data_IF_904417888411
#
_entry.id   IF_904417888411
#
_cell.length_a   1.000
_cell.length_b   1.000
_cell.length_c   1.000
_cell.angle_alpha   90.00
_cell.angle_beta   90.00
_cell.angle_gamma   90.00
#
_symmetry.space_group_name_H-M   'P 1'
#
loop_
_entity.id
_entity.type
_entity.pdbx_description
1 polymer ?
#
# COMPACT_ATOMS: atom_id res chain seq x y z
N UNK A 1 -10.04 -24.90 1.15
CA UNK A 1 -9.09 -23.62 -0.60
C UNK A 1 -9.65 -21.62 0.86
N UNK A 2 -8.81 -21.57 0.91
CA UNK A 2 -8.79 -19.93 1.46
C UNK A 2 -9.31 -18.09 0.53
N UNK A 3 -9.57 -18.80 -0.85
CA UNK A 3 -9.64 -18.00 -1.57
C UNK A 3 -10.81 -19.33 -2.37
N UNK A 4 -11.99 -18.61 -3.04
CA UNK A 4 -12.98 -18.79 -4.04
C UNK A 4 -13.98 -18.50 -4.25
N UNK A 5 -14.64 -18.73 -5.27
CA UNK A 5 -15.66 -18.03 -5.92
C UNK A 5 -16.98 -18.97 -5.50
N UNK A 6 -18.07 -17.76 -5.06
CA UNK A 6 -19.22 -18.69 -4.51
C UNK A 6 -20.56 -17.45 -4.75
N UNK A 7 -21.63 -18.19 -5.37
CA UNK A 7 -22.72 -17.05 -5.15
C UNK A 7 -22.60 -15.99 -6.23
N UNK A 8 -21.29 -15.87 -7.20
CA UNK A 8 -21.15 -14.72 -8.00
C UNK A 8 -20.13 -13.79 -7.20
N UNK A 9 -20.23 -14.11 -6.27
CA UNK A 9 -19.00 -13.22 -5.24
C UNK A 9 -17.43 -14.15 -5.17
N UNK A 10 -16.64 -13.93 -5.04
CA UNK A 10 -14.99 -13.79 -4.69
C UNK A 10 -15.32 -14.02 -3.22
N UNK A 11 -14.71 -14.88 -2.70
CA UNK A 11 -15.03 -14.79 -1.18
C UNK A 11 -13.55 -15.31 -0.79
N UNK A 12 -12.72 -14.33 0.42
CA UNK A 12 -11.92 -15.04 1.18
C UNK A 12 -11.92 -15.15 2.22
N UNK A 13 -12.06 -16.51 2.72
CA UNK A 13 -12.51 -17.08 4.15
C UNK A 13 -10.85 -16.83 5.05
N UNK A 14 -10.83 -16.66 6.19
CA UNK A 14 -10.28 -16.88 7.68
C UNK A 14 -10.65 -18.11 8.73
N UNK A 15 -10.33 -18.93 8.66
CA UNK A 15 -9.75 -20.24 9.54
C UNK A 15 -9.35 -19.74 11.13
N UNK A 16 -10.03 -20.07 12.13
CA UNK A 16 -8.94 -20.12 13.24
C UNK A 16 -8.52 -21.54 13.73
N UNK A 17 -7.46 -22.18 14.20
CA UNK A 17 -7.44 -23.26 15.30
C UNK A 17 -8.01 -23.87 16.03
N UNK A 18 -8.76 -22.33 16.34
CA UNK A 18 -10.32 -23.32 17.66
C UNK A 18 -11.29 -23.53 16.77
N UNK A 19 -11.65 -23.59 15.37
CA UNK A 19 -13.00 -23.81 14.55
C UNK A 19 -12.66 -25.50 14.35
N UNK A 20 -12.96 -26.54 15.85
CA UNK A 20 -13.11 -27.55 15.70
C UNK A 20 -13.97 -28.39 14.80
N UNK A 21 -14.66 -28.04 14.27
CA UNK A 21 -15.82 -29.05 13.37
C UNK A 21 -15.75 -28.48 12.47
N UNK A 22 -15.62 -29.30 11.10
CA UNK A 22 -15.56 -29.41 9.87
C UNK A 22 -16.82 -28.98 8.97
N UNK A 23 -16.80 -28.13 7.88
CA UNK A 23 -18.05 -28.41 7.01
C UNK A 23 -18.79 -26.83 7.56
N UNK A 24 -18.37 -26.17 8.75
CA UNK A 24 -19.34 -24.79 9.29
C UNK A 24 -19.51 -23.84 8.08
N UNK A 25 -18.65 -23.76 7.59
CA UNK A 25 -18.40 -22.84 6.40
C UNK A 25 -17.74 -23.59 5.19
N UNK A 26 -18.96 -23.42 3.62
CA UNK A 26 -18.67 -23.89 2.38
C UNK A 26 -16.68 -23.69 2.08
N UNK A 27 -16.16 -24.84 1.92
CA UNK A 27 -14.48 -24.77 1.63
C UNK A 27 -13.62 -24.14 2.48
N UNK A 28 -13.96 -23.74 3.67
CA UNK A 28 -13.31 -23.67 4.94
C UNK A 28 -12.27 -24.66 4.86
N UNK A 29 -11.09 -24.60 5.46
CA UNK A 29 -10.15 -25.35 5.64
C UNK A 29 -9.88 -25.90 7.21
N UNK A 30 -10.89 -25.80 8.28
CA UNK A 30 -11.03 -26.15 9.83
C UNK A 30 -11.84 -27.36 9.51
N UNK A 31 -11.08 -28.06 10.55
CA UNK A 31 -10.22 -28.24 12.00
C UNK A 31 -8.63 -28.24 11.09
N UNK A 32 -7.92 -27.17 11.44
CA UNK A 32 -6.29 -27.63 11.63
C UNK A 32 -5.37 -27.13 12.74
N UNK A 33 -4.00 -27.79 12.91
CA UNK A 33 -3.55 -27.23 13.94
C UNK A 33 -2.50 -26.29 13.33
N UNK A 34 -1.86 -25.13 14.73
CA UNK A 34 -0.91 -24.33 14.41
C UNK A 34 0.18 -25.24 13.66
N UNK A 35 0.72 -26.18 14.15
CA UNK A 35 1.95 -27.05 13.19
C UNK A 35 1.35 -27.34 11.58
N UNK A 36 0.27 -27.41 11.51
CA UNK A 36 -0.47 -27.72 9.89
C UNK A 36 -0.28 -26.09 9.66
N UNK A 37 0.11 -25.27 9.67
CA UNK A 37 -0.18 -23.78 9.15
C UNK A 37 0.96 -22.93 9.80
N UNK A 38 2.06 -23.80 9.59
CA UNK A 38 3.32 -23.00 9.82
C UNK A 38 3.34 -21.96 11.78
N UNK A 39 3.05 -22.91 12.63
CA UNK A 39 3.11 -21.41 13.94
C UNK A 39 1.87 -20.95 13.37
N UNK A 40 1.04 -20.99 12.77
CA UNK A 40 0.24 -19.77 12.99
C UNK A 40 -1.22 -20.55 13.25
N UNK A 41 -2.18 -19.51 14.46
CA UNK A 41 -3.19 -19.92 14.98
C UNK A 41 -4.51 -19.30 13.61
N UNK A 42 -4.25 -18.70 12.94
CA UNK A 42 -5.02 -18.18 12.14
C UNK A 42 -4.64 -18.25 10.48
N UNK A 43 -5.56 -18.77 9.06
CA UNK A 43 -5.75 -19.14 8.33
C UNK A 43 -6.19 -18.19 7.13
N UNK A 44 -5.53 -17.70 6.31
CA UNK A 44 -6.63 -16.82 5.56
C UNK A 44 -5.97 -16.54 3.73
N UNK A 45 -6.42 -15.82 3.18
CA UNK A 45 -5.80 -15.73 1.65
C UNK A 45 -6.10 -14.24 1.20
N UNK A 46 -4.80 -14.60 0.11
CA UNK A 46 -4.02 -13.33 -0.44
C UNK A 46 -4.60 -13.24 -1.87
N UNK A 47 -5.32 -12.46 -2.66
CA UNK A 47 -5.28 -12.82 -3.92
C UNK A 47 -4.80 -11.26 -4.60
N UNK A 48 -3.64 -11.55 -5.58
CA UNK A 48 -3.23 -10.57 -6.24
C UNK A 48 -3.11 -10.64 -8.11
N UNK A 49 -3.50 -9.57 -8.78
CA UNK A 49 -2.70 -9.76 -10.24
C UNK A 49 -1.24 -9.53 -10.78
N UNK A 50 -0.79 -9.68 -9.38
CA UNK A 50 0.56 -9.33 -10.18
C UNK A 50 1.37 -10.42 -10.95
N UNK A 51 1.60 -9.35 -12.21
CA UNK A 51 2.09 -9.68 -13.44
C UNK A 51 1.27 -10.11 -14.41
N UNK A 52 -0.09 -10.38 -14.56
CA UNK A 52 -1.26 -10.71 -14.83
C UNK A 52 -1.92 -9.75 -15.50
N UNK A 53 -2.18 -8.95 -14.70
CA UNK A 53 -3.27 -7.78 -14.88
C UNK A 53 -2.65 -6.49 -14.03
N UNK A 54 -2.42 -5.41 -14.70
CA UNK A 54 -1.90 -4.19 -14.15
C UNK A 54 -2.39 -3.13 -15.21
N UNK A 55 -2.49 -1.69 -14.42
CA UNK A 55 -3.08 -0.19 -15.29
C UNK A 55 -2.20 0.66 -14.92
N UNK A 56 -1.88 1.76 -15.24
CA UNK A 56 -1.62 2.77 -14.89
C UNK A 56 -2.76 4.27 -15.04
N UNK A 57 -3.00 4.92 -14.60
CA UNK A 57 -4.21 5.59 -14.18
C UNK A 57 -4.81 5.00 -14.46
N UNK A 58 -6.21 5.87 -13.63
CA UNK A 58 -7.76 5.42 -13.91
C UNK A 58 -8.29 5.09 -12.72
N UNK A 59 -9.54 4.65 -12.47
CA UNK A 59 -11.00 4.75 -11.66
C UNK A 59 -10.88 3.13 -11.19
N UNK A 60 -10.32 2.59 -10.13
CA UNK A 60 -10.86 1.20 -9.63
C UNK A 60 -11.98 1.48 -8.35
N UNK A 61 -12.65 -0.04 -8.62
CA UNK A 61 -13.53 -0.05 -7.26
C UNK A 61 -13.93 -1.29 -7.20
N UNK A 62 -14.22 -1.18 -5.77
CA UNK A 62 -14.44 -2.90 -5.33
C UNK A 62 -16.38 -2.27 -4.53
N UNK A 63 -16.92 -3.90 -4.88
CA UNK A 63 -17.75 -4.03 -4.22
C UNK A 63 -18.14 -5.06 -3.34
N UNK A 64 -17.97 -4.95 -2.01
CA UNK A 64 -17.30 -5.57 -0.79
C UNK A 64 -18.43 -5.71 0.30
N UNK A 65 -18.32 -6.63 1.31
CA UNK A 65 -18.77 -7.16 2.34
C UNK A 65 -17.95 -7.61 3.42
N UNK A 66 -18.11 -6.63 4.45
CA UNK A 66 -16.99 -7.42 5.85
C UNK A 66 -17.40 -8.82 6.33
N UNK A 67 -16.21 -9.68 7.12
CA UNK A 67 -16.59 -10.48 7.81
C UNK A 67 -17.06 -9.53 9.12
N UNK A 68 -18.04 -10.61 10.36
CA UNK A 68 -17.75 -10.63 11.67
C UNK A 68 -19.54 -10.05 11.57
N UNK A 69 -19.92 -10.80 13.18
CA UNK A 69 -21.31 -10.40 13.17
C UNK A 69 -21.87 -8.79 13.08
N UNK A 70 -21.48 -8.12 12.92
CA UNK A 70 -21.57 -6.30 12.90
C UNK A 70 -20.19 -5.47 13.43
N UNK A 71 -20.57 -4.50 13.35
CA UNK A 71 -19.25 -3.20 13.22
C UNK A 71 -18.64 -3.08 14.54
N UNK A 72 -19.36 -3.57 15.84
CA UNK A 72 -18.50 -4.06 16.77
C UNK A 72 -17.54 -5.43 17.20
N UNK A 73 -17.05 -5.46 15.99
CA UNK A 73 -16.24 -6.85 15.66
C UNK A 73 -14.48 -5.63 15.69
N UNK A 74 -14.13 -6.81 16.13
CA UNK A 74 -12.55 -5.77 16.65
C UNK A 74 -11.26 -6.86 16.31
N UNK A 75 -10.63 -6.70 15.67
CA UNK A 75 -9.76 -7.54 15.21
C UNK A 75 -9.29 -7.87 13.42
N UNK A 76 -10.27 -8.21 12.82
CA UNK A 76 -9.76 -8.13 11.63
C UNK A 76 -9.03 -7.42 10.16
N UNK A 77 -8.28 -7.44 9.46
CA UNK A 77 -7.86 -5.97 8.85
C UNK A 77 -7.93 -6.54 7.32
N UNK A 78 -9.48 -6.43 7.00
CA UNK A 78 -9.86 -6.63 5.52
C UNK A 78 -9.08 -5.44 4.47
N UNK A 79 -7.96 -5.37 3.52
CA UNK A 79 -7.55 -4.83 2.57
C UNK A 79 -7.93 -5.22 1.61
N UNK A 80 -8.22 -4.12 0.47
CA UNK A 80 -8.48 -4.00 -0.73
C UNK A 80 -6.70 -2.43 -1.43
N UNK A 81 -6.10 -3.17 -2.19
CA UNK A 81 -5.08 -2.10 -2.65
C UNK A 81 -4.47 -2.39 -4.04
N UNK A 82 -3.63 -1.67 -4.54
CA UNK A 82 -2.48 -1.96 -5.28
C UNK A 82 -1.24 -1.60 -5.17
N UNK A 83 -0.10 -1.93 -6.03
CA UNK A 83 0.68 -2.08 -5.72
C UNK A 83 1.46 -1.93 -7.21
N UNK A 84 2.37 -0.95 -7.44
CA UNK A 84 3.38 -1.04 -8.32
C UNK A 84 3.92 -2.66 -9.11
N UNK A 85 4.25 -2.78 -10.07
CA UNK A 85 4.62 -4.29 -10.67
C UNK A 85 5.68 -4.90 -10.42
N UNK A 86 7.06 -3.71 -9.87
CA UNK A 86 8.35 -4.46 -9.46
C UNK A 86 8.34 -4.62 -8.00
N UNK A 87 7.28 -4.72 -6.75
CA UNK A 87 7.35 -5.21 -6.29
C UNK A 87 6.05 -6.32 -6.52
N UNK A 88 6.31 -7.45 -5.52
CA UNK A 88 5.36 -8.33 -5.38
C UNK A 88 5.20 -8.88 -3.79
N UNK A 89 3.84 -8.12 -3.38
CA UNK A 89 3.68 -8.55 -2.41
C UNK A 89 3.63 -9.89 -1.31
N UNK A 90 4.04 -10.22 -0.67
CA UNK A 90 4.38 -11.10 0.49
C UNK A 90 6.20 -12.03 0.04
N UNK A 91 6.53 -10.90 -0.73
CA UNK A 91 7.95 -11.10 -1.43
C UNK A 91 8.99 -10.14 -0.62
N UNK A 92 9.41 -10.03 0.42
CA UNK A 92 10.23 -9.13 0.76
C UNK A 92 11.56 -8.64 0.22
N UNK A 93 12.21 -9.55 -0.63
CA UNK A 93 13.22 -9.30 -1.62
C UNK A 93 12.76 -8.32 -2.68
N UNK A 94 11.70 -8.65 -3.15
CA UNK A 94 11.13 -7.86 -4.29
C UNK A 94 10.97 -6.50 -4.24
N UNK A 95 10.65 -6.21 -2.51
CA UNK A 95 10.37 -5.00 -2.16
C UNK A 95 11.44 -3.44 -1.71
N UNK A 96 12.36 -4.68 -0.97
CA UNK A 96 13.70 -3.93 -0.72
C UNK A 96 14.58 -2.97 -1.69
N UNK A 97 14.01 -1.80 -1.18
CA UNK A 97 14.41 -0.38 -1.65
C UNK A 97 13.61 -0.17 -3.06
N UNK A 98 12.51 -0.91 -2.94
CA UNK A 98 11.67 -0.71 -4.55
C UNK A 98 10.49 0.27 -3.96
N UNK A 99 9.81 -0.57 -2.19
CA UNK A 99 8.50 -0.22 -1.79
C UNK A 99 9.07 0.86 -1.04
N UNK A 100 8.14 2.40 -0.49
CA UNK A 100 6.92 2.46 -1.30
C UNK A 100 7.44 3.49 -2.29
N UNK A 101 8.85 3.41 -3.18
CA UNK A 101 9.23 5.07 -3.72
C UNK A 101 8.37 5.00 -4.90
N UNK A 102 7.75 6.28 -5.15
CA UNK A 102 7.13 6.71 -5.84
C UNK A 102 8.01 8.13 -6.59
N UNK A 103 9.64 7.76 -7.09
CA UNK A 103 10.60 8.72 -6.78
C UNK A 103 11.09 8.94 -8.16
N UNK A 104 11.42 10.12 -9.26
CA UNK A 104 12.46 10.04 -10.41
C UNK A 104 13.42 11.46 -10.31
N UNK A 105 14.17 11.46 -8.98
CA UNK A 105 14.53 12.80 -9.33
C UNK A 105 16.46 11.90 -8.17
N UNK A 106 16.69 12.49 -8.66
CA UNK A 106 18.34 12.07 -8.66
C UNK A 106 19.34 13.15 -6.70
N UNK A 107 18.69 12.80 -6.23
CA UNK A 107 19.29 13.28 -4.89
C UNK A 107 19.07 12.26 -3.59
N UNK A 108 19.50 13.20 -2.39
CA UNK A 108 19.68 12.33 -0.97
C UNK A 108 18.70 11.50 -1.08
N UNK A 109 17.03 11.41 -1.55
CA UNK A 109 16.05 10.99 -1.43
C UNK A 109 15.98 9.62 -1.71
N UNK A 110 17.17 9.33 -2.74
CA UNK A 110 17.81 7.89 -3.22
C UNK A 110 18.31 7.63 -2.59
N UNK A 111 19.25 8.10 -1.09
CA UNK A 111 20.18 6.85 -0.42
C UNK A 111 19.85 6.47 0.68
N UNK A 112 20.14 5.23 1.05
CA UNK A 112 20.12 4.66 2.19
C UNK A 112 19.45 5.75 3.49
N UNK A 113 18.65 5.82 4.00
CA UNK A 113 18.20 6.73 5.13
C UNK A 113 18.05 7.78 5.16
N UNK A 114 17.78 8.60 3.74
CA UNK A 114 18.18 9.48 3.39
C UNK A 114 19.10 10.50 4.26
N UNK A 115 20.33 9.47 4.37
CA UNK A 115 22.00 10.15 4.56
C UNK A 115 23.11 9.77 3.42
N UNK A 116 23.95 10.62 3.63
CA UNK A 116 25.29 10.86 3.23
C UNK A 116 25.99 9.57 4.01
N UNK A 117 26.97 9.29 2.65
CA UNK A 117 28.07 8.06 3.20
C UNK A 117 28.66 7.83 4.43
N UNK A 118 28.88 9.18 4.91
CA UNK A 118 29.80 9.18 6.22
C UNK A 118 28.49 9.64 7.49
N UNK A 119 27.20 9.00 7.30
CA UNK A 119 26.31 9.10 8.49
C UNK A 119 26.08 10.57 8.93
N UNK A 120 26.83 11.49 7.76
CA UNK A 120 26.09 13.32 7.63
C UNK A 120 24.60 12.86 7.16
N UNK A 121 23.95 14.34 7.25
CA UNK A 121 22.63 14.07 6.12
C UNK A 121 22.25 15.57 6.28
N UNK A 122 21.11 15.66 5.85
CA UNK A 122 19.94 16.88 6.12
C UNK A 122 19.89 16.59 7.51
N UNK A 123 19.99 17.77 8.58
CA UNK A 123 19.38 17.74 10.08
C UNK A 123 17.72 17.09 10.17
N UNK A 124 16.86 17.24 9.78
CA UNK A 124 15.50 17.03 9.57
C UNK A 124 15.42 15.25 9.10
N UNK A 125 16.42 14.77 8.46
CA UNK A 125 16.64 13.33 8.44
C UNK A 125 17.38 12.45 9.51
N UNK A 126 18.04 12.97 10.31
CA UNK A 126 18.82 12.66 11.30
C UNK A 126 18.08 13.57 12.60
N UNK A 127 17.09 14.13 12.22
CA UNK A 127 16.22 14.58 13.75
C UNK A 127 14.58 14.41 13.48
N UNK A 128 14.15 13.87 13.33
CA UNK A 128 12.72 13.92 13.13
C UNK A 128 12.40 13.38 14.69
N UNK A 129 11.57 14.90 15.22
CA UNK A 129 10.61 14.41 16.16
C UNK A 129 9.80 13.13 16.24
N UNK A 130 8.94 13.33 15.31
CA UNK A 130 7.92 12.33 14.63
C UNK A 130 8.39 10.79 15.32
N UNK A 131 9.89 10.97 14.75
CA UNK A 131 10.38 9.37 15.21
C UNK A 131 11.34 9.28 16.47
N UNK A 132 11.36 10.23 17.36
CA UNK A 132 12.08 10.44 18.13
C UNK A 132 12.09 8.89 19.48
N UNK A 133 10.61 8.70 20.06
CA UNK A 133 10.36 7.35 20.79
C UNK A 133 10.29 6.30 20.25
N UNK A 134 10.43 5.97 18.53
CA UNK A 134 10.03 4.54 18.00
C UNK A 134 11.67 4.59 17.03
N UNK A 135 12.08 5.81 16.55
CA UNK A 135 13.34 5.58 15.51
C UNK A 135 14.58 5.80 16.21
N UNK A 136 14.81 6.39 17.61
CA UNK A 136 15.70 7.43 17.79
C UNK A 136 16.14 8.36 16.89
N UNK A 137 14.68 9.44 16.70
CA UNK A 137 14.97 10.30 15.73
C UNK A 137 15.43 9.99 14.21
N UNK A 138 15.91 8.56 13.79
CA UNK A 138 15.59 8.70 12.65
C UNK A 138 14.56 8.46 11.74
N UNK A 139 14.90 9.34 10.89
CA UNK A 139 13.92 9.87 9.78
C UNK A 139 13.51 8.16 8.90
N UNK A 140 14.40 8.26 8.80
CA UNK A 140 14.21 6.71 7.59
C UNK A 140 15.32 5.28 7.50
N UNK A 141 14.76 4.21 7.42
CA UNK A 141 15.58 3.22 7.41
C UNK A 141 14.97 2.40 6.22
N UNK A 142 14.96 3.00 5.19
CA UNK A 142 15.14 2.71 4.19
C UNK A 142 16.29 2.25 3.35
N UNK A 143 16.33 1.12 2.50
CA UNK A 143 17.97 0.44 1.99
C UNK A 143 18.15 1.52 0.70
N UNK A 144 17.53 3.32 0.86
CA UNK A 144 17.76 3.72 -0.28
C UNK A 144 16.58 2.76 -1.40
N UNK A 145 16.92 4.05 -2.69
CA UNK A 145 16.20 3.43 -4.09
C UNK A 145 16.62 2.97 -4.59
N UNK A 146 16.51 1.40 -4.71
CA UNK A 146 17.29 -0.01 -5.58
C UNK A 146 17.46 0.57 -6.76
N UNK A 147 16.68 1.55 -8.00
CA UNK A 147 16.49 1.31 -8.83
C UNK A 147 15.93 2.97 -9.37
N UNK A 148 17.03 3.77 -8.81
CA UNK A 148 17.26 5.55 -8.54
C UNK A 148 17.40 5.85 -10.18
N UNK A 149 16.85 7.54 -10.18
CA UNK A 149 17.17 8.29 -11.53
C UNK A 149 18.83 8.74 -11.14
N UNK A 150 19.74 7.84 -10.13
CA UNK A 150 20.92 8.38 -9.88
C UNK A 150 21.72 6.75 -10.58
N UNK A 151 21.24 6.23 -11.10
CA UNK A 151 21.91 4.74 -11.44
C UNK A 151 22.95 5.06 -12.54
N UNK A 152 23.84 4.12 -12.39
CA UNK A 152 25.32 4.75 -13.09
C UNK A 152 24.72 3.80 -14.41
N UNK A 153 25.77 4.26 -15.50
CA UNK A 153 25.54 3.71 -16.90
C UNK A 153 25.68 2.33 -16.94
N UNK A 154 25.08 1.60 -17.74
CA UNK A 154 25.08 0.26 -17.27
C UNK A 154 24.78 -0.75 -16.28
N UNK A 155 24.12 0.04 -15.27
CA UNK A 155 23.78 -0.65 -14.16
C UNK A 155 22.48 -1.30 -14.30
N UNK A 156 22.47 -2.63 -13.62
CA UNK A 156 21.14 -2.98 -13.30
C UNK A 156 19.33 -2.30 -13.16
N UNK A 157 18.86 -1.85 -14.27
CA UNK A 157 17.43 -1.28 -14.29
C UNK A 157 16.48 -1.66 -15.23
N UNK A 158 14.97 -1.74 -14.67
CA UNK A 158 14.26 -1.96 -15.88
C UNK A 158 13.72 -1.06 -16.81
N UNK A 159 14.23 -0.31 -16.77
CA UNK A 159 14.35 1.14 -17.97
C UNK A 159 12.84 1.71 -17.81
N UNK A 160 12.63 2.47 -19.13
CA UNK A 160 13.44 2.69 -20.33
C UNK A 160 14.69 3.16 -20.70
N UNK A 161 15.33 3.63 -19.34
CA UNK A 161 16.47 4.64 -19.00
C UNK A 161 17.00 4.09 -17.55
N UNK A 162 18.28 3.48 -17.44
CA UNK A 162 18.99 4.37 -16.08
C UNK A 162 18.26 5.30 -15.52
N UNK A 163 18.41 6.37 -15.98
CA UNK A 163 18.16 7.45 -15.22
C UNK A 163 16.73 8.40 -15.49
N UNK A 164 15.88 6.87 -15.12
CA UNK A 164 14.43 7.34 -14.74
C UNK A 164 14.61 6.60 -13.12
N UNK A 165 13.54 7.13 -12.02
CA UNK A 165 13.52 6.27 -11.10
C UNK A 165 12.18 5.25 -11.32
N UNK A 166 12.67 3.94 -10.48
CA UNK A 166 11.44 3.38 -10.48
C UNK A 166 11.25 2.44 -8.83
N UNK A 167 10.11 2.14 -8.82
CA UNK A 167 9.69 1.58 -7.85
C UNK A 167 8.22 0.95 -8.10
N UNK A 168 7.99 0.76 -6.29
CA UNK A 168 6.44 -0.23 -6.13
C UNK A 168 5.98 0.64 -5.08
N UNK A 169 5.08 1.91 -5.47
CA UNK A 169 4.21 2.52 -5.20
C UNK A 169 3.06 1.65 -4.28
N UNK A 170 2.11 2.33 -3.27
CA UNK A 170 0.79 1.89 -2.64
C UNK A 170 -0.15 2.63 -3.04
N UNK A 171 -1.44 2.57 -3.67
CA UNK A 171 -2.61 3.05 -3.46
C UNK A 171 -3.49 2.06 -2.45
N UNK A 172 -4.12 2.38 -1.30
CA UNK A 172 -5.12 1.41 -0.85
C UNK A 172 -6.71 2.18 -1.09
N UNK A 173 -7.03 1.14 -1.37
CA UNK A 173 -8.57 1.43 -2.02
C UNK A 173 -9.50 1.65 -0.81
N UNK A 174 -8.98 0.28 0.61
CA UNK A 174 -9.49 0.44 2.11
C UNK A 174 -8.01 -0.24 2.85
N UNK A 175 -8.08 -0.15 3.85
CA UNK A 175 -7.73 -0.78 4.98
C UNK A 175 -8.72 -0.48 6.25
N UNK A 176 -9.19 -1.54 6.46
CA UNK A 176 -10.18 -1.58 7.78
C UNK A 176 -9.58 -1.78 9.25
N UNK A 177 -10.07 -0.80 10.04
CA UNK A 177 -9.76 -0.74 11.28
C UNK A 177 -10.68 -0.37 12.37
N UNK A 178 -11.17 -0.76 13.42
CA UNK A 178 -12.15 -0.06 14.72
C UNK A 178 -11.37 1.26 14.56
N UNK A 179 -13.09 2.35 14.69
CA UNK A 179 -12.67 3.44 15.04
C UNK A 179 -12.30 4.29 16.49
N UNK A 180 -11.40 5.04 16.25
CA UNK A 180 -10.26 4.83 17.83
C UNK A 180 -11.70 5.92 18.50
N UNK A 181 -12.09 6.82 18.04
CA UNK A 181 -12.89 7.85 18.40
C UNK A 181 -14.28 6.85 19.00
N UNK A 182 -14.63 6.48 18.05
CA UNK A 182 -15.92 5.63 18.37
C UNK A 182 -16.15 4.09 18.76
N UNK A 183 -17.16 3.57 19.70
CA UNK A 183 -16.63 2.43 20.32
C UNK A 183 -16.94 1.47 19.49
N UNK A 184 -18.27 1.64 18.28
CA UNK A 184 -19.34 0.68 18.14
C UNK A 184 -19.20 1.07 16.38
N UNK A 185 -18.05 1.57 16.11
CA UNK A 185 -17.91 1.91 14.61
C UNK A 185 -16.83 1.90 13.91
N UNK A 186 -16.70 0.91 12.63
CA UNK A 186 -15.46 0.74 11.48
C UNK A 186 -15.22 2.04 10.74
N UNK A 187 -13.98 2.00 10.40
CA UNK A 187 -13.58 2.86 9.44
C UNK A 187 -12.57 2.28 8.57
N UNK A 188 -12.75 2.93 7.55
CA UNK A 188 -11.88 2.42 6.26
C UNK A 188 -10.19 3.41 6.46
N UNK A 189 -9.07 2.89 6.34
CA UNK A 189 -8.09 3.83 5.81
C UNK A 189 -7.78 4.01 4.34
N UNK A 190 -8.11 5.20 3.44
CA UNK A 190 -7.55 5.39 2.21
C UNK A 190 -6.60 6.17 2.40
N UNK A 191 -6.05 5.63 1.96
CA UNK A 191 -3.92 5.69 2.45
C UNK A 191 -2.91 5.73 1.08
N UNK A 192 -2.25 6.38 0.41
CA UNK A 192 -1.31 6.02 -0.39
C UNK A 192 -0.03 6.31 0.69
N UNK A 193 1.00 5.26 0.53
CA UNK A 193 2.56 5.39 0.55
C UNK A 193 3.33 5.76 -0.15
N UNK A 194 4.55 7.26 0.09
CA UNK A 194 5.79 7.49 -0.45
C UNK A 194 6.96 7.09 0.12
N UNK A 195 7.55 7.15 -0.43
CA UNK A 195 9.31 7.40 -0.52
C UNK A 195 9.64 8.53 -1.24
N UNK A 196 10.85 8.77 -1.34
CA UNK A 196 10.94 9.45 -0.19
C UNK A 196 10.46 9.95 1.35
N UNK A 197 10.95 10.30 2.66
CA UNK A 197 10.20 11.01 3.50
C UNK A 197 10.56 12.60 3.22
N UNK A 198 9.35 13.28 3.77
CA UNK A 198 9.63 14.73 4.02
C UNK A 198 10.20 14.63 5.65
N UNK A 199 10.66 16.00 6.03
CA UNK A 199 10.83 16.36 7.26
C UNK A 199 9.20 15.92 8.54
N UNK A 200 9.45 14.98 9.46
CA UNK A 200 8.17 14.74 10.09
C UNK A 200 7.16 13.82 9.70
N UNK A 201 7.12 13.35 8.64
CA UNK A 201 6.62 13.11 7.52
C UNK A 201 5.20 13.90 7.94
N UNK A 202 5.80 15.30 7.56
CA UNK A 202 4.65 16.09 7.13
C UNK A 202 4.24 16.00 5.74
N UNK A 203 2.79 16.84 5.37
CA UNK A 203 2.80 16.63 4.27
C UNK A 203 1.65 18.16 4.29
N UNK A 204 1.76 19.12 2.82
CA UNK A 204 1.42 20.22 3.05
C UNK A 204 -0.55 20.36 3.04
N UNK A 205 -0.63 20.23 4.24
CA UNK A 205 -1.96 20.13 4.95
C UNK A 205 -2.61 21.58 5.46
N UNK A 206 -2.02 22.68 4.87
CA UNK A 206 -2.28 23.45 5.48
C UNK A 206 -2.45 24.68 4.15
N UNK A 207 -2.46 24.40 2.77
CA UNK A 207 -2.78 25.13 1.34
C UNK A 207 -4.26 24.60 1.13
N UNK A 208 -4.86 23.38 1.08
CA UNK A 208 -5.81 23.03 1.05
C UNK A 208 -5.81 21.93 -0.64
N UNK A 209 -4.18 21.30 -0.34
CA UNK A 209 -4.10 20.98 -1.26
C UNK A 209 -4.62 18.97 -0.78
N UNK A 210 -4.80 18.92 0.34
CA UNK A 210 -5.67 18.00 1.16
C UNK A 210 -6.66 18.31 1.43
N UNK A 211 -7.91 17.67 1.15
CA UNK A 211 -9.21 17.87 0.75
C UNK A 211 -10.37 16.59 1.68
N UNK A 212 -11.15 16.69 2.71
CA UNK A 212 -11.72 15.80 2.92
C UNK A 212 -13.02 16.46 2.30
N UNK A 213 -14.28 15.42 1.93
CA UNK A 213 -15.44 16.19 1.23
C UNK A 213 -16.72 16.39 2.12
N UNK A 214 -16.66 15.30 2.74
CA UNK A 214 -17.45 15.33 3.94
C UNK A 214 -17.12 14.88 5.29
N UNK A 215 -17.06 15.84 6.21
CA UNK A 215 -16.32 15.98 7.64
C UNK A 215 -17.03 15.11 8.85
N UNK A 216 -18.52 15.08 8.71
CA UNK A 216 -18.91 14.18 9.16
C UNK A 216 -19.16 13.18 9.53
N UNK A 217 -18.34 12.50 8.25
CA UNK A 217 -17.91 10.79 8.01
C UNK A 217 -16.45 10.52 7.95
N UNK A 218 -15.70 11.59 7.37
CA UNK A 218 -14.17 11.48 6.74
C UNK A 218 -13.20 12.10 7.49
N UNK A 219 -12.33 11.84 8.30
CA UNK A 219 -11.37 12.70 8.90
C UNK A 219 -9.99 12.32 8.40
N UNK A 220 -9.01 13.74 9.09
CA UNK A 220 -7.69 13.18 8.39
C UNK A 220 -6.91 12.00 9.14
N UNK A 221 -6.45 10.95 8.88
CA UNK A 221 -5.47 9.70 9.73
C UNK A 221 -4.39 10.64 10.23
N UNK A 222 -3.85 10.24 11.29
CA UNK A 222 -3.49 10.73 12.54
C UNK A 222 -1.85 10.21 12.12
N UNK A 223 -2.00 8.82 11.83
CA UNK A 223 -0.67 8.43 11.55
C UNK A 223 -0.27 8.61 9.65
N UNK A 224 0.93 9.02 9.90
CA UNK A 224 1.53 9.61 9.01
C UNK A 224 2.48 8.89 8.49
N UNK A 225 2.83 7.86 8.75
CA UNK A 225 4.51 7.21 8.93
C UNK A 225 5.30 6.34 9.39
N UNK A 226 5.96 5.86 9.46
CA UNK A 226 7.24 5.05 10.11
C UNK A 226 8.59 4.94 9.48
N UNK A 227 9.49 4.62 10.01
CA UNK A 227 10.73 4.61 9.44
C UNK A 227 10.73 3.81 7.89
N UNK A 228 9.52 3.05 7.48
CA UNK A 228 9.56 2.37 6.04
C UNK A 228 8.90 3.10 5.42
N UNK A 229 7.96 4.22 5.70
CA UNK A 229 7.16 4.80 4.94
C UNK A 229 6.54 5.46 5.32
N UNK A 230 6.51 7.00 4.07
CA UNK A 230 5.35 8.03 4.97
C UNK A 230 3.87 7.74 4.54
N UNK A 231 3.37 8.56 5.15
CA UNK A 231 1.66 8.09 4.21
C UNK A 231 0.75 9.22 4.62
N UNK A 232 -0.05 9.29 3.63
CA UNK A 232 -1.38 10.03 3.36
C UNK A 232 -2.06 9.81 3.26
N UNK A 233 -3.01 9.75 4.07
CA UNK A 233 -4.57 9.03 4.99
C UNK A 233 -5.89 9.51 5.21
N UNK A 234 -6.96 9.79 5.14
CA UNK A 234 -8.26 9.46 5.68
C UNK A 234 -8.31 8.11 6.56
N UNK A 235 -9.36 8.43 7.31
CA UNK A 235 -10.47 7.56 7.57
C UNK A 235 -12.00 7.75 7.46
N UNK A 236 -12.36 6.96 6.88
CA UNK A 236 -13.85 6.98 6.26
C UNK A 236 -14.89 5.79 7.14
N UNK A 237 -15.61 6.28 7.62
CA UNK A 237 -16.79 5.43 8.71
C UNK A 237 -17.38 4.55 7.73
N UNK A 238 -17.59 3.20 8.14
CA UNK A 238 -18.45 2.34 7.32
C UNK A 238 -19.97 2.62 7.85
N UNK A 239 -20.76 1.83 6.60
CA UNK A 239 -22.29 1.43 7.35
C UNK A 239 -22.16 0.33 7.86
N UNK A 240 -22.94 0.00 8.81
CA UNK A 240 -23.49 -0.88 9.57
C UNK A 240 -23.99 -2.25 9.17
N UNK A 241 -24.62 -1.80 8.31
CA UNK A 241 -25.14 -3.09 6.94
C UNK A 241 -24.05 -3.86 6.63
N UNK A 242 -23.19 -3.51 6.61
CA UNK A 242 -21.96 -4.59 5.34
C UNK A 242 -21.40 -5.27 6.01
N UNK A 243 -21.64 -5.38 7.11
CA UNK A 243 -20.92 -6.99 8.10
C UNK A 243 -21.78 -8.13 7.97
N UNK A 244 -21.17 -9.72 7.41
CA UNK A 244 -21.89 -10.32 7.62
C UNK A 244 -23.16 -11.05 8.22
N UNK A 245 -22.83 -10.80 9.84
CA UNK A 245 -24.04 -10.94 10.70
C UNK A 245 -24.63 -10.23 10.40
N UNK A 246 -24.75 -8.56 10.10
CA UNK A 246 -25.95 -7.54 10.08
C UNK A 246 -25.79 -6.81 8.62
N UNK A 247 -26.84 -8.02 7.75
CA UNK A 247 -26.98 -6.97 6.54
C UNK A 247 -26.47 -7.70 5.42
N UNK A 248 -25.40 -7.84 5.45
CA UNK A 248 -24.24 -8.50 4.56
C UNK A 248 -24.27 -7.47 2.92
N UNK A 249 -24.87 -6.42 3.17
CA UNK A 249 -24.85 -5.57 2.35
C UNK A 249 -23.35 -5.43 1.63
N UNK A 250 -23.66 -5.15 0.19
CA UNK A 250 -21.98 -4.97 -0.85
C UNK A 250 -22.04 -3.24 -0.31
N UNK A 251 -21.01 -2.63 -0.60
CA UNK A 251 -20.64 -1.10 -0.37
C UNK A 251 -19.95 -1.33 -1.52
N UNK A 252 -19.76 0.10 -2.14
CA UNK A 252 -18.49 0.07 -2.89
C UNK A 252 -17.82 1.29 -2.66
N UNK A 253 -16.45 0.39 -2.90
CA UNK A 253 -14.91 1.64 -2.09
C UNK A 253 -13.99 1.09 -3.32
N UNK A 254 -13.34 2.59 -4.09
CA UNK A 254 -12.12 2.68 -4.52
C UNK A 254 -11.66 4.44 -4.35
N UNK A 255 -10.62 4.57 -5.35
CA UNK A 255 -10.44 5.92 -6.13
C UNK A 255 -10.09 5.86 -7.32
N UNK A 256 -10.27 7.25 -8.13
CA UNK A 256 -9.68 7.22 -9.19
C UNK A 256 -8.05 8.11 -8.86
N UNK A 257 -6.80 7.27 -9.73
CA UNK A 257 -5.87 8.18 -9.82
C UNK A 257 -5.37 8.34 -11.27
N UNK A 258 -5.29 9.28 -11.31
CA UNK A 258 -4.31 10.41 -12.36
C UNK A 258 -2.46 10.88 -12.20
N UNK A 259 -1.73 10.36 -13.36
CA UNK A 259 -0.89 10.66 -13.59
C UNK A 259 -0.60 10.97 -14.99
N UNK A 260 0.25 12.11 -15.26
CA UNK A 260 0.58 12.73 -16.55
C UNK A 260 2.35 12.87 -16.55
N UNK A 261 3.20 12.21 -17.30
CA UNK A 261 4.41 12.53 -17.08
C UNK A 261 5.11 13.70 -17.56
N UNK A 262 4.27 14.21 -18.58
CA UNK A 262 3.90 15.40 -18.97
C UNK A 262 3.81 16.97 -18.52
N UNK A 263 3.30 16.09 -17.21
CA UNK A 263 2.75 17.53 -16.50
C UNK A 263 2.22 16.83 -15.05
N UNK A 264 3.28 16.76 -14.64
CA UNK A 264 3.29 15.42 -13.18
C UNK A 264 2.49 16.82 -12.22
N UNK A 265 2.38 17.91 -12.41
CA UNK A 265 1.77 19.05 -11.60
C UNK A 265 -0.09 18.82 -11.40
N UNK A 266 -0.41 17.61 -12.55
CA UNK A 266 -1.65 17.39 -12.50
C UNK A 266 -2.15 16.55 -11.49
N UNK A 267 -1.13 15.69 -11.30
CA UNK A 267 -1.03 13.91 -10.71
C UNK A 267 -2.14 14.45 -9.60
N UNK A 268 -3.26 13.61 -8.96
CA UNK A 268 -4.17 13.09 -8.27
C UNK A 268 -4.87 12.03 -7.75
N UNK A 269 -4.87 11.79 -6.58
CA UNK A 269 -5.45 10.88 -6.24
C UNK A 269 -7.05 10.57 -5.35
N UNK A 270 -8.47 10.24 -5.96
CA UNK A 270 -9.66 10.61 -4.96
C UNK A 270 -10.39 9.19 -4.80
N UNK A 271 -10.79 9.50 -3.46
CA UNK A 271 -10.85 8.19 -2.75
C UNK A 271 -12.85 8.32 -2.90
N UNK A 272 -13.01 7.11 -3.07
CA UNK A 272 -14.53 7.32 -2.87
C UNK A 272 -15.45 5.96 -1.77
N UNK A 273 -16.39 6.31 -1.14
CA UNK A 273 -17.28 5.52 -0.79
C UNK A 273 -19.02 5.53 -0.93
N UNK A 274 -19.20 4.63 -1.19
CA UNK A 274 -20.86 4.38 -1.55
C UNK A 274 -20.70 5.46 -2.51
N UNK A 275 -20.14 5.69 -3.85
CA UNK A 275 -20.21 6.89 -4.59
C UNK A 275 -19.56 8.14 -4.66
N UNK A 276 -19.93 8.42 -3.24
CA UNK A 276 -19.27 9.66 -3.09
C UNK A 276 -17.60 10.08 -2.32
N UNK A 277 -17.42 10.91 -3.18
CA UNK A 277 -15.85 11.42 -2.86
C UNK A 277 -15.32 11.16 -1.02
N UNK A 278 -14.80 10.69 -0.95
CA UNK A 278 -14.71 10.90 0.65
C UNK A 278 -13.17 11.90 1.16
N UNK A 279 -12.09 11.83 0.20
CA UNK A 279 -10.93 11.81 0.00
C UNK A 279 -10.34 12.64 -0.62
N UNK A 280 -9.11 13.65 -1.08
CA UNK A 280 -8.60 13.86 -2.05
C UNK A 280 -7.09 14.41 -1.82
N UNK A 281 -5.95 13.82 -2.35
CA UNK A 281 -4.60 14.04 -2.00
C UNK A 281 -4.27 14.69 -3.66
N UNK A 282 -3.65 15.63 -3.84
CA UNK A 282 -3.09 16.19 -4.90
C UNK A 282 -1.48 15.53 -5.11
N UNK A 283 -0.76 16.24 -6.44
CA UNK A 283 0.64 16.14 -6.74
C UNK A 283 1.55 17.37 -5.75
N UNK A 284 0.92 18.37 -5.37
CA UNK A 284 0.87 19.08 -4.14
C UNK A 284 1.53 18.59 -2.98
N UNK A 285 0.59 17.70 -2.88
CA UNK A 285 1.04 17.87 -1.14
C UNK A 285 1.91 16.59 -0.97
N UNK A 286 2.49 16.20 -1.93
CA UNK A 286 3.80 15.51 -1.85
C UNK A 286 4.65 15.94 -2.58
N UNK A 287 4.98 17.25 -2.08
CA UNK A 287 6.21 17.98 -2.86
C UNK A 287 7.42 18.04 -2.18
N UNK A 288 8.79 18.66 -2.86
CA UNK A 288 10.10 18.73 -2.15
C UNK A 288 9.68 19.35 -0.74
N UNK A 289 10.53 18.41 -0.47
CA UNK A 289 11.15 19.07 1.12
C UNK A 289 12.54 19.79 1.29
N UNK A 290 12.95 21.28 0.66
CA UNK A 290 14.09 21.92 0.25
C UNK A 290 14.90 21.93 1.44
N UNK A 291 16.23 21.97 1.44
CA UNK A 291 17.23 22.68 2.63
C UNK A 291 17.35 23.68 2.52
N UNK A 292 17.30 24.70 3.29
CA UNK A 292 18.22 23.96 4.70
C UNK A 292 17.54 22.90 5.83
N UNK A 293 15.92 23.69 5.70
CA UNK A 293 14.90 23.24 7.03
C UNK A 293 14.49 21.79 6.69
N UNK A 294 14.37 21.67 5.31
CA UNK A 294 13.84 20.41 5.27
C UNK A 294 14.69 18.90 4.85
N UNK A 295 14.90 18.02 4.22
CA UNK A 295 14.90 16.37 4.25
C UNK A 295 15.75 16.73 2.93
N UNK A 296 16.10 17.42 1.99
CA UNK A 296 16.46 18.00 0.82
C UNK A 296 15.77 17.02 -0.61
N UNK A 297 14.80 16.65 -0.31
CA UNK A 297 14.43 15.58 -1.49
C UNK A 297 13.67 16.22 -2.25
N UNK A 298 13.52 16.42 -3.58
CA UNK A 298 12.89 17.10 -4.73
C UNK A 298 11.09 16.62 -4.62
N UNK A 299 10.73 17.00 -5.65
CA UNK A 299 9.13 16.95 -5.94
C UNK A 299 8.85 15.17 -6.08
N UNK A 300 7.93 14.23 -5.51
CA UNK A 300 7.44 12.86 -5.15
C UNK A 300 6.38 13.11 -6.34
N UNK A 301 6.04 11.72 -7.04
CA UNK A 301 5.30 11.60 -7.87
C UNK A 301 3.56 10.64 -7.29
N UNK A 302 2.54 11.57 -8.06
CA UNK A 302 1.23 11.01 -8.58
C UNK A 302 1.71 8.99 -9.43
N UNK A 303 2.05 7.83 -8.46
CA UNK A 303 2.12 6.85 -9.40
C UNK A 303 2.29 7.00 -11.00
N UNK A 304 3.14 6.46 -11.91
CA UNK A 304 3.02 6.20 -12.90
C UNK A 304 3.43 5.29 -13.13
N UNK A 305 4.13 4.31 -12.43
CA UNK A 305 4.09 2.66 -12.64
C UNK A 305 2.53 1.85 -12.77
N UNK A 306 2.84 0.36 -13.40
CA UNK A 306 1.92 -0.60 -13.57
C UNK A 306 1.59 -1.00 -12.32
N UNK A 307 0.19 -0.88 -12.03
CA UNK A 307 -0.41 -1.08 -10.65
C UNK A 307 -1.09 -2.58 -10.61
N UNK A 308 -0.34 -3.15 -10.18
CA UNK A 308 -1.20 -4.23 -9.88
C UNK A 308 -1.82 -4.37 -8.81
N UNK A 309 -3.11 -5.44 -8.81
CA UNK A 309 -4.48 -5.46 -7.39
C UNK A 309 -4.03 -6.27 -6.25
N UNK A 310 -4.39 -6.09 -5.03
CA UNK A 310 -4.16 -7.20 -4.07
C UNK A 310 -5.68 -6.90 -3.10
N UNK A 311 -5.91 -8.41 -2.78
CA UNK A 311 -7.02 -8.20 -2.19
C UNK A 311 -6.63 -9.45 -1.05
N UNK A 312 -7.29 -8.86 0.54
CA UNK A 312 -6.51 -9.72 1.73
C UNK A 312 -7.55 -9.80 2.62
N UNK A 313 -7.59 -10.81 3.56
CA UNK A 313 -8.15 -10.70 4.90
C UNK A 313 -7.20 -11.08 5.76
N UNK A 314 -6.37 -10.14 6.29
CA UNK A 314 -5.30 -9.83 7.32
C UNK A 314 -6.46 -9.58 8.95
N UNK A 315 -5.01 -10.19 9.87
CA UNK A 315 -5.49 -10.06 11.35
C UNK A 315 -4.50 -9.53 11.97
N UNK A 316 -4.20 -7.83 12.48
CA UNK A 316 -3.58 -7.27 12.92
C UNK A 316 -3.55 -6.55 14.36
N UNK A 317 -2.64 -6.76 15.44
CA UNK A 317 -2.47 -5.79 16.47
C UNK A 317 -1.99 -4.76 16.36
N UNK A 318 -1.17 -4.07 15.45
CA UNK A 318 -0.71 -2.94 14.56
C UNK A 318 -2.02 -1.64 14.72
N UNK A 319 -2.68 -2.25 14.24
CA UNK A 319 -3.97 -0.87 13.79
C UNK A 319 -4.99 -0.97 15.08
N UNK A 320 -5.51 -2.32 15.60
CA UNK A 320 -6.63 -1.98 16.84
C UNK A 320 -5.87 -3.46 17.42
N UNK A 321 -6.65 -3.17 18.74
CA UNK A 321 -6.57 -4.30 19.55
C UNK A 321 -7.23 -5.83 19.03
N UNK A 322 -6.93 -6.86 19.50
CA UNK A 322 -7.83 -8.14 18.58
C UNK A 322 -8.83 -8.55 20.01
N UNK A 323 -9.79 -8.31 19.65
CA UNK A 323 -10.98 -8.94 20.65
C UNK A 323 -11.90 -10.49 20.37
N UNK A 324 -11.37 -11.20 20.54
CA UNK A 324 -12.07 -12.26 19.48
C UNK A 324 -13.38 -13.04 20.53
N UNK A 325 -13.74 -12.41 21.05
CA UNK A 325 -15.13 -12.45 21.49
C UNK A 325 -16.15 -11.67 20.66
N UNK A 326 -15.72 -10.90 20.11
CA UNK A 326 -16.42 -9.95 19.00
C UNK A 326 -16.39 -10.74 17.68
N UNK A 327 -15.74 -11.47 17.48
CA UNK A 327 -15.50 -12.17 16.34
C UNK A 327 -15.96 -13.57 15.84
N UNK A 328 -16.22 -13.64 14.28
CA UNK A 328 -16.40 -15.37 14.15
C UNK A 328 -15.44 -15.85 13.60
N UNK A 329 -15.50 -17.11 13.49
CA UNK A 329 -14.75 -18.28 12.69
C UNK A 329 -15.28 -19.36 12.10
N UNK A 330 -15.13 -19.79 11.03
CA UNK A 330 -14.73 -19.44 9.91
C UNK A 330 -14.73 -17.56 9.43
N UNK A 331 -14.72 -16.98 9.27
CA UNK A 331 -14.83 -15.69 8.79
C UNK A 331 -15.22 -15.08 7.15
N UNK A 332 -15.50 -14.60 6.90
CA UNK A 332 -15.77 -14.24 4.99
C UNK A 332 -15.97 -12.76 4.93
N UNK A 333 -15.11 -12.71 4.04
CA UNK A 333 -15.06 -11.02 3.37
C UNK A 333 -15.11 -11.48 1.81
N UNK A 334 -16.23 -10.82 1.25
CA UNK A 334 -17.03 -11.44 -0.04
C UNK A 334 -17.12 -9.62 -0.87
N UNK A 335 -16.60 -10.10 -2.54
CA UNK A 335 -16.02 -8.95 -3.17
C UNK A 335 -17.25 -9.42 -3.97
N UNK A 336 -18.27 -8.87 -4.62
CA UNK A 336 -19.11 -8.89 -5.86
C UNK A 336 -18.33 -8.73 -7.17
N UNK A 337 -17.99 -7.62 -7.15
CA UNK A 337 -16.62 -7.12 -8.38
C UNK A 337 -15.94 -6.36 -7.85
N UNK A 338 -14.58 -6.45 -8.86
CA UNK A 338 -13.62 -5.90 -8.93
C UNK A 338 -13.86 -5.19 -10.36
N UNK A 339 -13.91 -3.60 -10.21
CA UNK A 339 -13.46 -3.31 -11.77
C UNK A 339 -12.44 -1.90 -11.76
N UNK A 340 -11.94 -1.66 -13.21
CA UNK A 340 -11.03 -0.83 -13.24
C UNK A 340 -11.40 -0.13 -14.67
N UNK A 341 -11.62 1.12 -14.60
CA UNK A 341 -12.09 1.89 -15.69
C UNK A 341 -11.26 3.39 -16.00
N UNK A 342 -10.92 3.49 -17.46
CA UNK A 342 -9.83 4.46 -17.62
C UNK A 342 -10.51 5.68 -18.29
N UNK A 343 -9.48 6.81 -18.47
CA UNK A 343 -10.08 7.63 -19.34
C UNK A 343 -10.21 7.07 -20.69
N UNK A 344 -10.93 7.79 -21.45
CA UNK A 344 -11.14 7.77 -23.01
C UNK A 344 -9.99 7.89 -23.88
N UNK A 345 -9.31 7.50 -24.32
CA UNK A 345 -7.95 7.79 -24.82
C UNK A 345 -6.51 7.52 -24.29
N UNK A 346 -6.98 7.45 -23.37
CA UNK A 346 -5.59 7.40 -22.24
C UNK A 346 -5.87 5.64 -21.12
N UNK A 347 -6.12 4.90 -22.03
CA UNK A 347 -6.16 3.27 -21.65
C UNK A 347 -4.80 2.39 -21.83
N UNK A 348 -4.14 2.24 -20.77
CA UNK A 348 -3.14 1.54 -20.55
C UNK A 348 -3.01 0.76 -19.98
N UNK A 349 -3.59 -0.66 -20.54
CA UNK A 349 -3.34 -2.10 -19.52
C UNK A 349 -2.24 -2.93 -19.68
N UNK A 350 -1.43 -3.62 -18.48
CA UNK A 350 -0.92 -4.26 -18.83
C UNK A 350 0.15 -4.08 -17.98
N UNK A 351 1.14 -5.10 -17.64
CA UNK A 351 2.70 -5.04 -16.37
C UNK A 351 3.72 -4.64 -17.00
N UNK A 352 3.83 -4.58 -18.19
CA UNK A 352 5.34 -4.18 -19.15
C UNK A 352 4.89 -3.33 -19.96
N UNK A 353 4.34 -2.18 -19.85
CA UNK A 353 4.08 -0.79 -20.72
C UNK A 353 5.42 -0.56 -21.50
N UNK A 354 5.81 -0.06 -22.66
CA UNK A 354 7.40 0.25 -23.13
C UNK A 354 7.77 1.70 -22.39
N UNK A 355 7.13 2.51 -21.73
CA UNK A 355 7.91 3.85 -20.65
C UNK A 355 8.15 3.07 -19.37
N UNK A 356 7.79 2.02 -19.02
CA UNK A 356 7.42 1.67 -17.48
C UNK A 356 7.74 0.28 -17.61
N UNK A 357 8.76 -0.53 -18.36
CA UNK A 357 8.97 -1.72 -18.75
C UNK A 357 9.30 -2.75 -17.30
N UNK A 358 8.56 -3.86 -16.98
CA UNK A 358 9.04 -4.51 -15.66
C UNK A 358 9.39 -6.47 -15.99
N UNK A 359 9.03 -6.75 -17.28
CA UNK A 359 8.95 -8.27 -17.78
C UNK A 359 10.48 -8.83 -17.30
N UNK A 360 11.20 -8.04 -17.69
CA UNK A 360 12.48 -8.30 -18.34
C UNK A 360 13.57 -8.71 -16.97
N UNK A 361 13.16 -7.37 -16.29
CA UNK A 361 13.56 -6.90 -14.75
C UNK A 361 13.28 -8.42 -13.86
N UNK A 362 11.71 -8.29 -13.74
CA UNK A 362 11.43 -9.58 -12.98
C UNK A 362 12.18 -10.84 -13.15
N UNK A 363 12.01 -11.44 -14.58
CA UNK A 363 12.42 -13.07 -15.24
C UNK A 363 13.79 -12.75 -14.97
N UNK A 364 14.87 -12.28 -14.71
CA UNK A 364 15.67 -11.84 -14.70
C UNK A 364 15.71 -12.08 -13.47
N UNK A 365 15.64 -11.82 -11.82
CA UNK A 365 15.54 -11.58 -10.48
C UNK A 365 14.69 -13.08 -9.95
N UNK A 366 14.51 -14.20 -10.29
CA UNK A 366 13.48 -15.05 -9.98
C UNK A 366 13.27 -15.02 -8.50
N UNK A 367 14.69 -15.17 -7.69
CA UNK A 367 14.74 -15.78 -6.53
C UNK A 367 13.96 -14.65 -5.54
N UNK A 368 14.19 -13.27 -5.71
CA UNK A 368 13.48 -11.97 -5.47
C UNK A 368 11.85 -12.13 -5.38
N UNK A 369 11.42 -12.68 -6.64
CA UNK A 369 9.58 -12.96 -6.62
C UNK A 369 9.65 -14.35 -5.91
N UNK A 370 10.24 -14.82 -5.88
CA UNK A 370 9.70 -16.83 -5.37
C UNK A 370 9.88 -17.09 -4.18
N UNK A 371 10.89 -15.73 -3.40
CA UNK A 371 11.39 -16.71 -2.04
C UNK A 371 10.28 -15.63 -1.13
N UNK A 372 9.27 -16.34 -0.39
CA UNK A 372 8.33 -15.54 0.79
C UNK A 372 9.30 -15.21 1.90
N UNK A 373 10.26 -16.46 2.46
CA UNK A 373 11.20 -16.13 3.08
C UNK A 373 12.35 -14.81 3.47
N UNK A 374 12.69 -14.39 2.15
CA UNK A 374 13.57 -13.71 2.04
C UNK A 374 12.81 -12.20 2.32
N UNK A 375 13.59 -11.35 2.64
CA UNK A 375 13.53 -9.98 3.40
C UNK A 375 14.41 -8.58 2.56
N UNK A 376 15.79 -9.28 2.04
CA UNK A 376 16.59 -8.45 0.92
C UNK A 376 17.12 -8.67 -0.15
N UNK A 377 17.18 -7.48 -1.24
CA UNK A 377 17.23 -7.66 -2.01
C UNK A 377 18.91 -9.01 -2.29
N UNK A 378 18.79 -10.26 -2.81
CA UNK A 378 19.90 -11.27 -3.29
C UNK A 378 20.77 -10.93 -4.37
N UNK A 379 20.90 -9.59 -4.85
CA UNK A 379 21.38 -9.65 -5.91
C UNK A 379 22.16 -8.15 -5.90
N UNK A 380 22.86 -7.96 -6.80
CA UNK A 380 24.38 -6.35 -6.28
C UNK A 380 23.17 -5.73 -6.86
N UNK A 381 23.11 -4.75 -6.01
CA UNK A 381 21.87 -3.21 -5.94
C UNK A 381 23.07 -2.69 -7.48
N UNK A 382 22.81 -1.51 -8.33
CA UNK A 382 22.78 -0.83 -8.55
C UNK A 382 24.08 0.18 -8.21
N UNK A 383 24.91 0.64 -8.50
CA UNK A 383 25.77 2.02 -8.07
C UNK A 383 24.69 2.79 -8.24
N UNK A 384 24.19 3.92 -6.77
CA UNK A 384 24.40 5.34 -7.24
C UNK A 384 25.38 5.79 -7.79
N UNK A 385 25.15 6.90 -8.68
CA UNK A 385 26.29 7.98 -8.94
C UNK A 385 26.67 8.98 -8.14
N UNK A 386 25.63 9.59 -6.84
CA UNK A 386 25.92 10.62 -6.51
C UNK A 386 26.54 9.97 -5.01
N UNK A 387 25.75 8.59 -4.89
CA UNK A 387 26.26 7.97 -3.18
C UNK A 387 27.70 7.41 -3.65
N UNK A 388 27.67 6.64 -4.61
CA UNK A 388 29.13 5.58 -4.80
C UNK A 388 30.17 5.72 -5.51
N UNK A 389 29.56 7.28 -6.26
CA UNK A 389 30.17 7.32 -7.85
C UNK A 389 29.89 6.15 -8.65
N UNK A 390 30.46 6.13 -9.64
CA UNK A 390 30.32 5.60 -11.46
C UNK A 390 31.95 5.55 -11.15
#
# INVERSE_FOLDING_TARGET
MQVTTRDGALVITMDSTSTTQAGQTPNSTAPFTAEDNHGQDYRSGMLQSWNKFCFTTGYIEVSVTFPGPDQSTQGYWPGAWTMGNLGRPGYGQSTDGMWPYTYDSCDVGTFPNQTYKDGSGPAAALHSDKSRSVNNFELSWLSGQRVSACTCPGGDHPGPTVSRGRGAPEIDIFETEKDKNFPIVQVVSQSSQFAPFMHDYLYYNDTGDWVNFDTSRTRANTFRGSAVQQSISALTQLPADMFQGSGANFHTLGFEYWSDPNDRSAGEITWQVDGEKSHQVTAAAVAGDPLPDGTGISQRLISEEPMSIVLNLGLSQNWQNITLSTMIFPAEMKFDYVRVYQRKGQTNVGCDPSNYPTADYIANHPVAYSNPNGTTWPYQKPKNSMYDGC
#
